data_IF_520769085466
#
_entry.id   IF_520769085466
#
_cell.length_a   1.000
_cell.length_b   1.000
_cell.length_c   1.000
_cell.angle_alpha   90.00
_cell.angle_beta   90.00
_cell.angle_gamma   90.00
#
_symmetry.space_group_name_H-M   'P 1'
#
loop_
_entity.id
_entity.type
_entity.pdbx_description
1 polymer ?
#
# COMPACT_ATOMS: atom_id res chain seq x y z
N UNK A 1 -0.45 -18.06 7.08
CA UNK A 1 -0.86 -17.28 6.78
C UNK A 1 -0.85 -16.06 7.41
N UNK A 2 -2.03 -15.59 8.21
CA UNK A 2 -1.71 -14.43 9.18
C UNK A 2 -1.02 -14.13 9.80
N UNK A 3 -0.19 -14.77 10.18
CA UNK A 3 1.08 -14.64 11.62
C UNK A 3 1.87 -14.39 10.45
N UNK A 4 1.99 -15.07 8.99
CA UNK A 4 3.19 -14.20 8.22
C UNK A 4 2.89 -13.22 7.79
N UNK A 5 1.78 -12.51 7.47
CA UNK A 5 1.83 -11.38 7.19
C UNK A 5 1.79 -10.54 8.13
N UNK A 6 1.32 -10.61 9.59
CA UNK A 6 1.22 -9.96 10.48
C UNK A 6 2.84 -9.11 10.91
N UNK A 7 4.17 -10.74 11.19
CA UNK A 7 5.22 -10.59 11.37
C UNK A 7 5.99 -9.80 10.17
N UNK A 8 5.61 -10.21 9.12
CA UNK A 8 5.92 -8.92 8.21
C UNK A 8 5.89 -7.33 7.86
N UNK A 9 4.80 -7.17 8.06
CA UNK A 9 4.09 -5.73 8.53
C UNK A 9 4.63 -5.01 9.96
N UNK A 10 4.96 -5.95 11.11
CA UNK A 10 5.92 -5.79 12.45
C UNK A 10 7.32 -4.97 12.02
N UNK A 11 7.40 -5.62 10.68
CA UNK A 11 8.57 -5.70 10.89
C UNK A 11 9.44 -4.45 9.40
N UNK A 12 8.27 -4.04 9.55
CA UNK A 12 8.75 -3.10 8.42
C UNK A 12 9.21 -2.00 9.17
N UNK A 13 10.19 -1.26 8.36
CA UNK A 13 10.55 0.28 8.87
C UNK A 13 9.70 1.63 8.87
N UNK A 14 8.85 1.37 8.81
CA UNK A 14 7.92 2.45 8.46
C UNK A 14 6.44 1.89 8.83
N UNK A 15 5.97 3.32 9.55
CA UNK A 15 4.20 2.42 10.00
C UNK A 15 3.32 1.81 8.38
N UNK A 16 2.72 1.05 8.72
CA UNK A 16 1.71 0.45 8.20
C UNK A 16 0.23 0.84 8.49
N UNK A 17 -0.36 1.61 7.94
CA UNK A 17 -2.28 1.24 8.56
C UNK A 17 -3.36 1.08 7.13
N UNK A 18 -3.75 0.25 7.32
CA UNK A 18 -5.01 -0.16 6.73
C UNK A 18 -6.55 0.56 6.96
N UNK A 19 -6.96 0.89 5.75
CA UNK A 19 -7.93 1.84 5.65
C UNK A 19 -9.15 1.13 4.77
N UNK A 20 -10.12 1.26 4.90
CA UNK A 20 -11.20 0.88 4.09
C UNK A 20 -11.68 2.00 3.17
N UNK A 21 -11.73 1.55 1.70
CA UNK A 21 -11.54 2.57 0.56
C UNK A 21 -12.42 3.91 0.88
N UNK A 22 -13.75 3.84 1.36
CA UNK A 22 -14.34 5.44 2.05
C UNK A 22 -13.35 6.06 2.96
N UNK A 23 -12.75 5.66 4.26
CA UNK A 23 -11.72 6.03 4.73
C UNK A 23 -10.72 6.44 4.18
N UNK A 24 -9.83 5.93 3.47
CA UNK A 24 -8.55 6.66 2.51
C UNK A 24 -9.37 7.96 1.40
N UNK A 25 -10.53 7.72 0.80
CA UNK A 25 -11.02 8.81 0.31
C UNK A 25 -11.16 9.77 0.66
N UNK A 26 -11.80 9.44 1.83
CA UNK A 26 -12.11 11.02 2.81
C UNK A 26 -10.32 11.16 3.56
N UNK A 27 -9.25 10.81 3.76
CA UNK A 27 -8.30 11.01 3.70
C UNK A 27 -7.58 12.00 2.67
N UNK A 28 -7.95 11.55 1.59
CA UNK A 28 -7.45 12.28 0.27
C UNK A 28 -8.21 13.56 0.21
N UNK A 29 -8.98 13.65 0.30
CA UNK A 29 -10.01 15.14 0.92
C UNK A 29 -9.26 16.03 1.38
N UNK A 30 -8.76 15.74 2.00
CA UNK A 30 -7.70 16.83 3.42
C UNK A 30 -6.28 16.76 2.88
N UNK A 31 -6.00 15.80 1.57
CA UNK A 31 -4.87 16.24 1.02
C UNK A 31 -4.97 16.43 -0.25
N UNK A 32 -4.03 17.54 -0.87
CA UNK A 32 -3.95 18.23 -2.12
C UNK A 32 -3.92 17.20 -3.81
N UNK A 33 -3.77 16.13 -3.62
CA UNK A 33 -3.97 15.60 -4.86
C UNK A 33 -4.56 14.39 -5.00
N UNK A 34 -5.60 14.76 -5.91
CA UNK A 34 -6.82 14.08 -6.39
C UNK A 34 -6.20 12.76 -6.90
N UNK A 35 -6.51 11.65 -6.04
CA UNK A 35 -6.46 10.05 -6.93
C UNK A 35 -7.85 9.81 -6.75
N UNK A 36 -8.39 10.04 -7.97
CA UNK A 36 -10.01 9.72 -8.06
C UNK A 36 -10.01 8.43 -8.34
N UNK A 37 -9.30 7.63 -9.21
CA UNK A 37 -9.36 6.18 -9.35
C UNK A 37 -8.58 5.40 -8.99
N UNK A 38 -8.43 5.40 -7.89
CA UNK A 38 -7.39 4.40 -7.03
C UNK A 38 -8.23 2.93 -6.70
N UNK A 39 -7.70 2.14 -7.43
CA UNK A 39 -8.49 0.94 -8.10
C UNK A 39 -8.01 -0.03 -6.93
N UNK A 40 -8.73 -0.57 -6.22
CA UNK A 40 -9.01 -1.64 -4.66
C UNK A 40 -8.80 -2.53 -5.35
N UNK A 41 -7.85 -3.83 -4.57
CA UNK A 41 -6.97 -3.57 -3.35
C UNK A 41 -5.43 -2.76 -4.10
N UNK A 42 -4.87 -2.30 -3.13
CA UNK A 42 -3.97 -0.96 -3.73
C UNK A 42 -2.85 -0.53 -2.32
N UNK A 43 -1.47 -0.59 -2.37
CA UNK A 43 -0.74 -0.11 -1.38
C UNK A 43 -0.27 1.48 -1.83
N UNK A 44 -0.37 2.37 -1.17
CA UNK A 44 0.39 3.98 -1.37
C UNK A 44 1.22 3.95 -0.03
N UNK A 45 2.34 4.54 -0.44
CA UNK A 45 3.03 5.38 0.38
C UNK A 45 3.53 6.98 0.69
N UNK A 46 3.03 7.23 1.98
CA UNK A 46 3.43 8.71 2.14
C UNK A 46 4.41 8.62 2.60
N UNK A 47 4.97 9.74 1.65
CA UNK A 47 6.11 10.33 1.63
C UNK A 47 6.37 11.78 1.66
N UNK A 48 7.22 12.79 2.12
CA UNK A 48 6.92 13.98 2.02
C UNK A 48 5.61 14.96 2.40
N UNK A 49 4.69 14.33 2.75
CA UNK A 49 3.24 14.43 2.93
C UNK A 49 2.38 14.83 1.91
N UNK A 50 3.39 13.56 0.79
CA UNK A 50 1.88 13.15 -0.16
C UNK A 50 2.01 11.89 0.11
N UNK A 51 0.77 11.21 -0.60
CA UNK A 51 0.53 9.75 -1.07
C UNK A 51 1.12 9.56 -2.55
N UNK A 52 1.76 8.65 -2.91
CA UNK A 52 2.31 7.82 -3.86
C UNK A 52 2.46 6.41 -4.01
N UNK A 53 0.97 6.36 -5.21
CA UNK A 53 1.14 4.82 -5.67
C UNK A 53 1.88 3.73 -5.44
N UNK A 54 2.07 3.15 -4.24
CA UNK A 54 3.20 2.34 -4.49
C UNK A 54 2.98 0.68 -5.00
N UNK A 55 1.95 -0.04 -4.67
CA UNK A 55 1.61 -1.28 -5.43
C UNK A 55 0.16 -1.36 -6.05
N UNK A 56 0.02 -1.50 -6.92
CA UNK A 56 -1.68 -1.17 -7.95
C UNK A 56 -2.24 -2.52 -7.66
N UNK A 57 -3.91 -2.18 -7.87
CA UNK A 57 -4.59 -3.57 -8.05
C UNK A 57 -3.79 -4.43 -9.06
N UNK A 58 -3.53 -4.05 -10.50
CA UNK A 58 -3.15 -4.91 -11.34
C UNK A 58 -1.73 -5.77 -10.95
N UNK A 59 -1.18 -5.43 -10.25
CA UNK A 59 0.39 -5.85 -9.29
C UNK A 59 -0.27 -6.55 -8.54
N UNK A 60 -0.90 -6.46 -7.82
CA UNK A 60 -1.40 -7.34 -6.58
C UNK A 60 -2.24 -8.43 -7.43
N UNK A 61 -3.35 -8.18 -8.03
CA UNK A 61 -3.78 -9.14 -9.20
C UNK A 61 -2.90 -10.32 -9.69
N UNK A 62 -1.86 -9.92 -10.05
CA UNK A 62 -0.96 -10.23 -10.66
C UNK A 62 0.24 -11.37 -9.93
N UNK A 63 -0.09 -11.36 -8.45
CA UNK A 63 1.13 -11.58 -7.39
C UNK A 63 0.29 -13.40 -7.37
N UNK A 64 0.46 -14.53 -7.11
CA UNK A 64 -0.26 -15.66 -7.25
C UNK A 64 -0.21 -15.78 -5.78
N UNK A 65 1.11 -15.77 -4.69
CA UNK A 65 0.66 -15.73 -3.20
C UNK A 65 1.20 -14.62 -2.50
N UNK A 66 0.97 -14.64 -1.28
CA UNK A 66 1.00 -13.29 0.09
C UNK A 66 2.48 -13.00 -0.35
N UNK A 67 3.46 -14.11 -0.37
CA UNK A 67 5.09 -13.74 -0.62
C UNK A 67 5.46 -13.17 -1.91
N UNK A 68 4.54 -13.17 -2.78
CA UNK A 68 4.90 -12.59 -4.20
C UNK A 68 4.67 -11.01 -3.82
N UNK A 69 3.31 -10.56 -2.95
CA UNK A 69 3.27 -9.31 -2.36
C UNK A 69 3.86 -8.51 -1.72
N UNK A 70 4.72 -9.38 -0.67
CA UNK A 70 5.25 -8.98 0.56
C UNK A 70 7.00 -8.76 -0.22
N UNK A 71 7.26 -9.47 -1.29
CA UNK A 71 8.48 -9.32 -2.05
C UNK A 71 8.39 -8.04 -2.69
N UNK A 72 7.28 -7.73 -3.43
CA UNK A 72 7.07 -6.59 -4.29
C UNK A 72 6.81 -5.57 -3.88
N UNK A 73 6.64 -5.35 -2.23
CA UNK A 73 6.88 -4.31 -1.80
C UNK A 73 8.08 -3.91 -0.97
N UNK A 74 8.65 -5.02 -1.04
CA UNK A 74 10.36 -4.35 0.15
C UNK A 74 10.91 -4.43 -1.15
N UNK A 75 10.89 -4.62 -2.61
CA UNK A 75 11.76 -4.30 -3.68
C UNK A 75 11.33 -2.74 -4.16
N UNK A 76 9.95 -2.03 -3.63
CA UNK A 76 9.50 -1.05 -4.29
C UNK A 76 10.39 -0.06 -2.76
N UNK A 77 10.11 -0.15 -1.60
CA UNK A 77 10.25 0.36 -0.95
C UNK A 77 11.49 1.19 -0.87
N UNK A 78 12.83 -0.31 -1.56
CA UNK A 78 14.15 -0.31 -1.32
C UNK A 78 14.32 0.73 -2.78
N UNK A 79 13.57 0.55 -3.23
CA UNK A 79 13.85 1.50 -4.98
C UNK A 79 13.47 3.26 -4.80
N UNK A 80 13.02 3.51 -3.40
CA UNK A 80 12.62 5.05 -3.18
C UNK A 80 13.04 5.64 -2.08
#
# INVERSE_FOLDING_TARGET
MKDEWKTFIDNLKIPAEFSHHDEFLKMLETRPHNMNDAESPSVFLSKDERINPLVTSDEINRCKALRDLMNLIVEKLSST
#
